data_IF_827365956734
#
_entry.id   IF_827365956734
#
_cell.length_a   1.000
_cell.length_b   1.000
_cell.length_c   1.000
_cell.angle_alpha   90.00
_cell.angle_beta   90.00
_cell.angle_gamma   90.00
#
_symmetry.space_group_name_H-M   'P 1'
#
loop_
_entity.id
_entity.type
_entity.pdbx_description
1 polymer ?
#
# COMPACT_ATOMS: atom_id res chain seq x y z
N UNK A 1 -11.99 23.25 -20.34
CA UNK A 1 -12.40 22.92 -19.02
C UNK A 1 -11.52 24.01 -18.45
N UNK A 2 -12.46 25.15 -18.03
CA UNK A 2 -11.43 26.44 -17.17
C UNK A 2 -10.60 25.29 -15.86
N UNK A 3 -9.65 26.27 -15.99
CA UNK A 3 -8.35 26.01 -15.06
C UNK A 3 -9.07 26.96 -13.84
N UNK A 4 -9.48 26.47 -12.49
CA UNK A 4 -9.86 27.11 -11.19
C UNK A 4 -8.92 26.94 -10.46
N UNK A 5 -8.99 27.59 -9.26
CA UNK A 5 -8.26 27.79 -8.64
C UNK A 5 -8.64 26.43 -7.34
N UNK A 6 -7.80 26.09 -6.72
CA UNK A 6 -7.98 25.03 -5.03
C UNK A 6 -8.58 25.79 -4.26
N UNK A 7 -9.06 25.30 -3.63
CA UNK A 7 -9.68 25.68 -2.66
C UNK A 7 -8.84 25.74 -1.48
N UNK A 8 -8.83 27.76 -1.05
CA UNK A 8 -8.23 28.13 0.53
C UNK A 8 -8.69 27.33 1.37
N UNK A 9 -8.15 26.80 2.14
CA UNK A 9 -9.09 26.16 3.71
C UNK A 9 -7.84 26.11 4.72
N UNK A 10 -7.42 27.28 5.26
CA UNK A 10 -6.33 27.51 6.29
C UNK A 10 -6.45 27.09 7.67
N UNK A 11 -7.84 26.66 7.98
CA UNK A 11 -8.15 25.98 8.95
C UNK A 11 -8.77 24.22 8.81
N UNK A 12 -8.15 23.49 8.20
CA UNK A 12 -8.67 22.54 7.85
C UNK A 12 -8.36 21.53 8.52
N UNK A 13 -8.64 21.40 9.44
CA UNK A 13 -8.10 20.34 10.44
C UNK A 13 -8.49 18.79 9.44
N UNK A 14 -7.33 18.54 9.20
CA UNK A 14 -7.03 17.17 8.97
C UNK A 14 -6.44 16.27 10.17
N UNK A 15 -7.91 15.58 10.66
CA UNK A 15 -7.93 14.67 11.42
C UNK A 15 -7.21 13.39 11.15
N UNK A 16 -6.29 12.63 10.94
CA UNK A 16 -6.09 11.53 10.45
C UNK A 16 -6.78 10.41 11.25
N UNK A 17 -7.43 9.27 11.08
CA UNK A 17 -7.60 8.29 11.96
C UNK A 17 -6.83 7.80 12.98
N UNK A 18 -7.07 7.25 14.02
CA UNK A 18 -6.26 6.38 14.71
C UNK A 18 -5.61 5.45 14.02
N UNK A 19 -6.01 4.85 12.83
CA UNK A 19 -5.23 4.03 12.16
C UNK A 19 -5.56 4.15 10.46
N UNK A 20 -4.23 3.99 9.66
CA UNK A 20 -4.67 3.55 8.35
C UNK A 20 -5.77 2.98 7.92
N UNK A 21 -5.58 1.79 8.50
CA UNK A 21 -7.00 0.91 8.02
C UNK A 21 -7.99 1.39 7.93
N UNK A 22 -8.58 2.76 8.61
CA UNK A 22 -9.79 3.27 8.84
C UNK A 22 -9.72 4.49 7.35
N UNK A 23 -8.55 4.82 7.01
CA UNK A 23 -9.19 5.46 5.88
C UNK A 23 -9.77 4.48 4.87
N UNK A 24 -10.20 3.37 4.40
CA UNK A 24 -10.70 2.67 3.71
C UNK A 24 -12.48 2.12 4.30
N UNK A 25 -12.99 2.07 3.67
CA UNK A 25 -14.22 1.24 4.16
C UNK A 25 -14.29 -0.20 4.09
N UNK A 26 -14.67 -0.73 5.74
CA UNK A 26 -14.11 -1.88 6.20
C UNK A 26 -14.51 -3.00 5.18
N UNK A 27 -14.93 -3.05 4.47
CA UNK A 27 -15.21 -4.24 2.91
C UNK A 27 -14.68 -3.80 1.46
N UNK A 28 -13.74 -3.23 2.19
CA UNK A 28 -12.51 -2.52 0.63
C UNK A 28 -11.61 -3.91 0.41
N UNK A 29 -11.52 -3.98 -0.35
CA UNK A 29 -10.52 -5.21 -0.89
C UNK A 29 -9.22 -5.21 -0.41
N UNK A 30 -8.70 -4.31 -0.49
CA UNK A 30 -7.35 -3.87 0.37
C UNK A 30 -6.97 -4.59 1.38
N UNK A 31 -8.25 -4.45 2.63
CA UNK A 31 -8.20 -5.15 3.59
C UNK A 31 -7.98 -6.92 3.24
N UNK A 32 -8.74 -7.52 2.21
CA UNK A 32 -8.98 -8.65 2.29
C UNK A 32 -7.43 -9.04 1.52
N UNK A 33 -6.50 -8.63 0.35
CA UNK A 33 -5.49 -8.58 -0.09
C UNK A 33 -4.65 -8.67 0.93
N UNK A 34 -4.68 -7.85 2.36
CA UNK A 34 -3.76 -7.52 3.14
C UNK A 34 -3.44 -8.57 3.91
N UNK A 35 -4.97 -8.81 4.27
CA UNK A 35 -4.95 -10.34 5.21
C UNK A 35 -4.84 -11.80 4.46
N UNK A 36 -4.62 -11.92 3.74
CA UNK A 36 -4.26 -13.24 2.54
C UNK A 36 -2.73 -13.01 2.81
N UNK A 37 -2.11 -11.60 2.17
CA UNK A 37 -0.34 -11.27 2.14
C UNK A 37 0.39 -11.86 2.97
N UNK A 38 -0.61 -11.38 4.46
CA UNK A 38 0.67 -11.95 5.60
C UNK A 38 0.02 -13.02 6.33
N UNK A 39 -0.67 -14.30 5.11
CA UNK A 39 -0.63 -15.77 5.23
C UNK A 39 0.45 -16.13 4.88
N UNK A 40 1.15 -15.78 3.71
CA UNK A 40 1.86 -15.91 2.33
C UNK A 40 3.73 -16.43 3.21
N UNK A 41 4.24 -17.44 3.08
CA UNK A 41 5.66 -17.37 3.53
C UNK A 41 6.67 -16.84 1.90
N UNK A 42 6.62 -15.55 2.38
CA UNK A 42 7.86 -14.92 1.36
C UNK A 42 9.14 -15.21 1.99
N UNK A 43 9.79 -15.95 2.79
CA UNK A 43 11.24 -15.94 3.61
C UNK A 43 11.90 -16.18 1.64
N UNK A 44 11.71 -17.18 0.86
CA UNK A 44 12.68 -17.24 -0.37
C UNK A 44 12.45 -16.09 -1.04
N UNK A 45 11.26 -15.05 -0.97
CA UNK A 45 11.73 -13.90 -1.60
C UNK A 45 12.89 -12.68 -0.48
N UNK A 46 12.83 -12.97 0.78
CA UNK A 46 13.49 -11.53 1.61
C UNK A 46 14.77 -12.55 1.69
N UNK A 47 15.40 -13.62 1.05
CA UNK A 47 16.46 -14.39 1.47
C UNK A 47 17.43 -14.13 0.22
N UNK A 48 16.64 -13.92 -0.86
CA UNK A 48 17.70 -13.23 -1.99
C UNK A 48 18.47 -11.66 -1.50
N UNK A 49 17.66 -11.23 -1.38
CA UNK A 49 17.59 -9.63 -0.77
C UNK A 49 18.57 -9.21 0.38
N UNK A 50 18.58 -10.13 1.34
CA UNK A 50 19.38 -10.10 2.68
C UNK A 50 20.97 -10.42 2.05
N UNK A 51 21.40 -11.17 1.52
CA UNK A 51 22.41 -11.25 0.27
C UNK A 51 23.22 -9.99 -0.35
N UNK A 52 22.16 -9.35 -0.46
CA UNK A 52 22.41 -7.93 -1.87
C UNK A 52 22.99 -6.64 -1.05
N UNK A 53 24.12 -6.34 -1.12
CA UNK A 53 24.98 -4.99 -0.33
C UNK A 53 24.75 -3.80 -0.73
N UNK A 54 24.30 -3.84 -2.76
CA UNK A 54 24.08 -3.14 -3.75
C UNK A 54 22.94 -2.45 -3.83
N UNK A 55 22.70 -0.65 -3.86
CA UNK A 55 21.55 -0.14 -4.52
C UNK A 55 20.74 0.00 -3.13
N UNK A 56 19.92 0.70 -3.20
CA UNK A 56 18.93 0.98 -1.98
C UNK A 56 18.22 0.06 -1.08
N UNK A 57 17.83 0.78 -0.19
CA UNK A 57 17.48 -0.81 0.68
C UNK A 57 16.14 -1.18 0.03
N UNK A 58 16.18 -2.59 -0.43
CA UNK A 58 14.79 -3.13 -1.13
C UNK A 58 13.25 -2.53 0.13
N UNK A 59 12.53 -2.94 -0.96
CA UNK A 59 10.82 -2.51 -0.40
C UNK A 59 10.80 -3.87 0.45
N UNK A 60 9.95 -4.08 1.62
CA UNK A 60 9.59 -5.24 1.89
C UNK A 60 8.82 -6.05 1.34
N UNK A 61 9.00 -7.47 0.88
CA UNK A 61 8.65 -8.28 -0.28
C UNK A 61 6.83 -8.54 0.15
N UNK A 62 6.17 -8.52 1.59
CA UNK A 62 4.86 -8.00 1.94
C UNK A 62 4.38 -7.28 0.87
N UNK A 63 4.92 -5.81 1.56
CA UNK A 63 4.33 -4.81 0.56
C UNK A 63 4.38 -5.12 -0.61
N UNK A 64 4.99 -5.23 -1.35
CA UNK A 64 5.40 -5.90 -3.02
C UNK A 64 4.33 -6.73 -3.63
N UNK A 65 4.33 -7.83 -2.74
CA UNK A 65 3.61 -8.65 -2.86
C UNK A 65 1.66 -8.14 -2.71
N UNK A 66 1.88 -7.31 -1.64
CA UNK A 66 -0.07 -6.27 -1.72
C UNK A 66 -0.58 -5.58 -2.81
N UNK A 67 0.82 -4.52 -3.38
CA UNK A 67 0.62 -3.90 -4.44
C UNK A 67 0.35 -4.37 -5.76
N UNK A 68 1.01 -5.90 -5.68
CA UNK A 68 1.13 -6.79 -6.99
C UNK A 68 -0.37 -7.91 -7.30
N UNK A 69 -0.56 -7.92 -6.04
CA UNK A 69 -2.58 -8.91 -6.40
C UNK A 69 -3.30 -8.10 -6.23
N UNK A 70 -3.25 -6.94 -4.87
CA UNK A 70 -4.41 -5.68 -5.80
C UNK A 70 -4.12 -5.18 -7.02
N UNK A 71 -3.24 -4.88 -7.85
CA UNK A 71 -3.32 -4.47 -9.08
C UNK A 71 -4.38 -5.47 -9.99
N UNK A 72 -3.48 -7.34 -9.77
CA UNK A 72 -4.24 -8.02 -10.45
C UNK A 72 -5.66 -8.36 -10.18
N UNK A 73 -6.05 -7.74 -8.67
CA UNK A 73 -7.53 -7.77 -8.54
C UNK A 73 -8.28 -6.82 -9.47
N UNK A 74 -7.75 -5.55 -9.50
CA UNK A 74 -8.50 -4.67 -10.12
C UNK A 74 -8.42 -4.39 -11.68
N UNK A 75 -7.33 -5.47 -12.73
CA UNK A 75 -7.40 -5.47 -13.53
C UNK A 75 -5.77 -4.83 -14.56
N UNK A 76 -5.58 -3.80 -13.26
CA UNK A 76 -4.05 -3.48 -13.84
C UNK A 76 -2.85 -3.85 -13.66
N UNK A 77 -2.11 -4.39 -14.93
CA UNK A 77 -1.10 -5.34 -14.82
C UNK A 77 -0.10 -4.86 -14.89
#
# INVERSE_FOLDING_TARGET
MSKTSRPYEPDRILLLPPSVKDWLSAGHLAHFVSDITEKLDLNAIGGVYEREERGRPPYHPVMMVKVLLYAYCVGLP
#
